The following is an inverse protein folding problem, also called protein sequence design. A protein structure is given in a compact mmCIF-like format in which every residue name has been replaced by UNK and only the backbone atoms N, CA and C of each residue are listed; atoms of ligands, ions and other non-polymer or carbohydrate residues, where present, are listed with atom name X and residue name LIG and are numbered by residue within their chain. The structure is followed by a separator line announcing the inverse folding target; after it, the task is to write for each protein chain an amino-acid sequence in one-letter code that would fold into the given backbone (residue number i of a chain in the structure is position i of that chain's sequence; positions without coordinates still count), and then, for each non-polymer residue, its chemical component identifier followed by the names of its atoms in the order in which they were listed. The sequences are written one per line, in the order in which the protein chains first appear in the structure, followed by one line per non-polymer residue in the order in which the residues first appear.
data_IF_184015117545
#
_entry.id   IF_184015117545
#
_cell.length_a   1.000
_cell.length_b   1.000
_cell.length_c   1.000
_cell.angle_alpha   90.00
_cell.angle_beta   90.00
_cell.angle_gamma   90.00
#
_symmetry.space_group_name_H-M   'P 1'
#
loop_
_entity.id
_entity.type
_entity.pdbx_description
1 polymer ?
#
# COMPACT_ATOMS: atom_id res chain seq x y z
N UNK A 1 -14.81 -24.75 21.56
CA UNK A 1 -13.32 -24.20 21.30
C UNK A 1 -13.17 -23.49 19.91
N UNK A 2 -13.75 -22.70 19.43
CA UNK A 2 -13.47 -22.42 17.99
C UNK A 2 -12.41 -22.39 17.07
N UNK A 3 -12.00 -22.98 15.97
CA UNK A 3 -11.16 -23.49 15.18
C UNK A 3 -11.50 -21.83 14.50
N UNK A 4 -10.46 -21.26 15.19
CA UNK A 4 -9.79 -20.00 14.17
C UNK A 4 -8.94 -20.16 12.50
N UNK A 5 -9.82 -20.53 11.92
CA UNK A 5 -9.80 -20.72 10.63
C UNK A 5 -8.63 -19.24 10.17
N UNK A 6 -7.35 -19.87 10.39
CA UNK A 6 -6.49 -19.00 9.78
C UNK A 6 -6.38 -18.16 8.14
N UNK A 7 -7.31 -17.36 8.95
CA UNK A 7 -7.17 -16.13 7.66
C UNK A 7 -6.01 -15.79 7.43
N UNK A 8 -5.44 -15.70 6.26
CA UNK A 8 -4.15 -15.40 5.67
C UNK A 8 -4.38 -14.28 5.40
N UNK A 9 -3.89 -13.09 6.09
CA UNK A 9 -3.94 -11.46 6.05
C UNK A 9 -2.97 -10.68 5.00
N UNK A 10 -3.93 -9.95 4.34
CA UNK A 10 -3.49 -9.64 2.88
C UNK A 10 -2.36 -8.26 3.92
N UNK A 11 -1.89 -7.47 2.38
CA UNK A 11 -0.69 -6.21 2.73
C UNK A 11 -1.53 -5.19 2.14
N UNK A 12 -1.29 -3.94 3.01
CA UNK A 12 -1.65 -2.64 2.25
C UNK A 12 -0.11 -2.09 1.98
N UNK A 13 -0.16 -1.21 1.02
CA UNK A 13 1.12 -0.39 0.51
C UNK A 13 -0.09 1.40 0.19
N UNK A 14 0.85 2.15 0.61
CA UNK A 14 0.29 3.43 0.77
C UNK A 14 1.41 4.27 0.05
N UNK A 15 0.93 5.10 -1.16
CA UNK A 15 1.77 5.99 -1.81
C UNK A 15 1.46 7.15 -2.85
N UNK A 16 2.24 7.89 -2.92
CA UNK A 16 2.45 9.27 -3.18
C UNK A 16 2.01 9.33 -4.66
N UNK A 17 3.10 9.16 -5.51
CA UNK A 17 2.71 8.58 -6.86
C UNK A 17 4.10 7.83 -7.29
N UNK A 18 2.77 6.94 -8.54
CA UNK A 18 4.16 5.76 -8.84
C UNK A 18 4.00 5.48 -10.57
N UNK A 19 2.70 5.50 -10.72
CA UNK A 19 2.53 5.60 -12.54
C UNK A 19 2.41 6.56 -13.26
N UNK A 20 1.91 7.74 -13.29
CA UNK A 20 1.84 8.92 -13.73
C UNK A 20 3.57 9.11 -13.71
N UNK A 21 4.49 8.99 -13.38
CA UNK A 21 5.78 9.43 -13.15
C UNK A 21 6.71 8.51 -13.40
N UNK A 22 7.61 8.60 -14.46
CA UNK A 22 8.91 8.03 -14.12
C UNK A 22 10.09 8.49 -12.85
N UNK A 23 11.37 7.28 -12.92
CA UNK A 23 12.02 8.11 -11.88
C UNK A 23 12.26 6.79 -11.05
N UNK A 24 13.72 6.86 -10.21
CA UNK A 24 14.53 5.86 -9.61
C UNK A 24 13.63 5.51 -8.62
N UNK A 25 12.97 5.54 -8.23
CA UNK A 25 12.01 5.64 -6.76
C UNK A 25 10.69 4.96 -7.35
N UNK A 26 9.83 5.15 -8.91
CA UNK A 26 9.07 4.49 -9.34
C UNK A 26 9.29 3.09 -9.92
N UNK A 27 10.69 2.88 -10.41
CA UNK A 27 11.43 1.86 -10.69
C UNK A 27 11.45 0.71 -9.98
N UNK A 28 11.94 1.20 -8.93
CA UNK A 28 11.99 0.30 -7.46
C UNK A 28 10.61 0.05 -7.16
N UNK A 29 9.36 0.86 -6.79
CA UNK A 29 8.21 0.21 -6.79
C UNK A 29 7.69 -0.41 -7.51
N UNK A 30 7.56 -0.47 -9.00
CA UNK A 30 7.02 -0.85 -10.09
C UNK A 30 7.95 -2.62 -9.90
N UNK A 31 9.00 -2.48 -9.72
CA UNK A 31 9.62 -4.07 -9.36
C UNK A 31 9.04 -4.72 -7.93
N UNK A 32 8.66 -4.27 -7.09
CA UNK A 32 7.68 -4.37 -5.53
C UNK A 32 6.39 -5.07 -6.44
N UNK A 33 5.80 -4.26 -7.21
CA UNK A 33 4.52 -4.61 -7.60
C UNK A 33 4.93 -5.91 -8.43
N UNK A 34 5.79 -6.03 -9.59
CA UNK A 34 6.07 -7.56 -10.53
C UNK A 34 5.88 -8.24 -9.60
N UNK A 35 6.95 -8.32 -8.34
CA UNK A 35 7.23 -9.32 -7.84
C UNK A 35 6.20 -10.03 -6.66
N UNK A 36 4.97 -9.27 -6.54
CA UNK A 36 3.95 -9.63 -5.95
C UNK A 36 2.96 -10.24 -7.01
N UNK A 37 2.92 -9.39 -8.18
CA UNK A 37 2.17 -10.36 -9.14
C UNK A 37 2.52 -11.61 -9.38
N UNK A 38 3.87 -11.61 -9.49
CA UNK A 38 4.46 -12.98 -10.26
C UNK A 38 4.68 -14.42 -8.83
N UNK A 39 3.81 -13.70 -7.66
CA UNK A 39 3.44 -14.62 -6.51
C UNK A 39 2.61 -14.89 -6.34
N UNK A 40 1.26 -13.57 -7.16
CA UNK A 40 -0.13 -14.39 -7.11
C UNK A 40 -0.14 -15.03 -8.31
N UNK A 41 0.69 -15.28 -9.65
CA UNK A 41 0.34 -16.07 -10.27
C UNK A 41 0.87 -17.62 -10.19
N UNK A 42 2.08 -17.68 -9.77
CA UNK A 42 2.60 -18.72 -9.09
C UNK A 42 1.62 -19.92 -8.41
N UNK A 43 1.11 -18.94 -7.44
CA UNK A 43 0.06 -19.67 -6.21
C UNK A 43 -0.99 -20.72 -7.10
N UNK A 44 -0.78 -21.83 -6.85
CA UNK A 44 -2.23 -22.50 -7.44
C UNK A 44 -2.93 -22.67 -6.53
N UNK A 45 -4.26 -22.47 -6.93
CA UNK A 45 -5.24 -21.98 -6.14
C UNK A 45 -6.27 -22.68 -5.31
N UNK A 46 -5.38 -23.64 -4.57
CA UNK A 46 -5.98 -23.74 -2.98
C UNK A 46 -4.58 -23.39 -1.70
N UNK A 47 -3.76 -22.39 -2.13
CA UNK A 47 -3.34 -21.63 -1.50
C UNK A 47 -3.72 -20.22 -1.86
N UNK A 48 -4.64 -19.92 -0.53
CA UNK A 48 -5.11 -18.47 -0.71
C UNK A 48 -4.03 -16.97 -0.71
N UNK A 49 -4.21 -17.03 -1.75
CA UNK A 49 -3.42 -15.76 -2.62
C UNK A 49 -3.88 -14.65 -1.20
N UNK A 50 -3.15 -14.02 -0.87
CA UNK A 50 -3.04 -12.71 -0.01
C UNK A 50 -3.41 -11.39 -0.78
N UNK A 51 -4.75 -10.88 -1.07
CA UNK A 51 -5.05 -9.50 -0.70
C UNK A 51 -4.31 -8.71 -0.75
N UNK A 52 -4.03 -8.16 -1.68
CA UNK A 52 -2.71 -6.75 -1.91
C UNK A 52 -3.57 -5.93 -2.22
N UNK A 53 -3.66 -4.45 -1.19
CA UNK A 53 -4.01 -3.37 -1.50
C UNK A 53 -2.83 -2.03 -1.44
N UNK A 54 -3.33 -1.41 -2.57
CA UNK A 54 -2.32 -0.09 -3.24
C UNK A 54 -3.05 0.74 -2.92
N UNK A 55 -2.75 1.96 -2.61
CA UNK A 55 -3.49 3.15 -2.24
C UNK A 55 -2.67 3.89 -3.03
N UNK A 56 -2.71 5.03 -3.70
CA UNK A 56 -2.01 5.67 -4.56
C UNK A 56 -2.49 7.03 -4.52
N UNK A 57 -2.07 7.95 -3.87
CA UNK A 57 -2.55 9.23 -3.68
C UNK A 57 -2.81 10.39 -5.04
N UNK A 58 -1.99 10.55 -5.69
CA UNK A 58 -1.55 11.31 -6.95
C UNK A 58 -1.83 10.25 -8.40
N UNK A 59 -1.75 9.51 -8.26
CA UNK A 59 -2.40 8.60 -9.46
C UNK A 59 -3.43 8.27 -9.91
N UNK A 60 -4.02 8.60 -11.07
CA UNK A 60 -5.60 8.58 -11.60
C UNK A 60 -5.54 7.11 -12.35
N UNK A 61 -6.55 7.09 -12.43
CA UNK A 61 -7.67 6.05 -13.04
C UNK A 61 -7.08 6.23 -14.60
N UNK A 62 -6.51 7.04 -15.04
CA UNK A 62 -6.19 7.17 -16.44
C UNK A 62 -4.84 6.57 -16.75
N UNK A 63 -3.85 5.87 -15.45
CA UNK A 63 -2.46 5.53 -15.71
C UNK A 63 -3.04 3.96 -16.23
N UNK A 64 -1.95 3.57 -17.12
CA UNK A 64 -1.81 2.46 -17.64
C UNK A 64 -1.15 1.83 -16.64
N UNK A 65 -1.59 0.79 -16.32
CA UNK A 65 -1.44 -0.31 -14.76
C UNK A 65 -1.63 -1.71 -14.90
N UNK A 66 0.02 -2.45 -15.44
CA UNK A 66 -0.19 -3.77 -15.77
C UNK A 66 0.08 -4.46 -14.55
N UNK A 67 0.15 -4.02 -13.32
CA UNK A 67 0.24 -4.70 -12.11
C UNK A 67 -1.24 -5.22 -11.48
N UNK A 68 -2.30 -4.62 -11.97
CA UNK A 68 -3.66 -5.10 -11.16
C UNK A 68 -3.64 -6.35 -12.04
N UNK A 69 -4.41 -7.10 -10.06
CA UNK A 69 -4.83 -8.51 -10.57
C UNK A 69 -6.22 -8.66 -10.04
N UNK A 70 -6.18 -10.27 -9.58
CA UNK A 70 -7.47 -10.40 -8.83
C UNK A 70 -7.24 -10.13 -7.74
N UNK A 71 -6.06 -10.56 -6.92
CA UNK A 71 -5.53 -10.12 -5.59
C UNK A 71 -4.71 -8.90 -5.45
N UNK A 72 -4.54 -7.98 -6.34
CA UNK A 72 -3.99 -6.84 -6.34
C UNK A 72 -4.59 -5.78 -6.95
N UNK A 73 -5.47 -5.08 -5.41
CA UNK A 73 -6.03 -3.87 -6.23
C UNK A 73 -6.05 -2.01 -6.01
N UNK A 74 -5.76 -1.59 -6.72
CA UNK A 74 -5.11 0.03 -6.63
C UNK A 74 -6.71 0.36 -6.65
N UNK A 75 -6.51 1.50 -5.63
CA UNK A 75 -7.06 2.34 -5.04
C UNK A 75 -6.49 4.19 -5.74
N UNK A 76 -6.74 4.42 -6.75
CA UNK A 76 -6.76 5.77 -7.15
C UNK A 76 -7.12 7.44 -6.66
N UNK A 77 -6.51 7.82 -5.49
CA UNK A 77 -6.94 9.02 -4.45
C UNK A 77 -6.75 10.13 -5.21
N UNK A 78 -6.62 10.38 -6.32
CA UNK A 78 -6.24 11.75 -7.24
C UNK A 78 -7.52 12.39 -7.32
N UNK A 79 -7.67 13.73 -6.87
CA UNK A 79 -8.65 14.82 -6.74
C UNK A 79 -8.82 15.84 -7.04
N UNK A 80 -9.18 17.04 -7.27
CA UNK A 80 -8.80 18.30 -6.74
C UNK A 80 -9.93 18.22 -6.32
N UNK A 81 -9.85 19.51 -4.83
CA UNK A 81 -8.50 20.13 -4.64
C UNK A 81 -7.51 19.02 -3.37
N UNK A 82 -6.87 19.04 -3.99
CA UNK A 82 -5.46 17.97 -3.24
C UNK A 82 -5.56 18.17 -1.93
N UNK A 83 -6.30 18.87 -1.03
CA UNK A 83 -6.29 18.34 0.19
C UNK A 83 -7.46 17.32 0.52
N UNK A 84 -8.61 17.23 -0.36
CA UNK A 84 -9.63 16.06 -0.14
C UNK A 84 -9.02 14.66 -0.83
N UNK A 85 -7.82 14.62 -1.41
CA UNK A 85 -7.26 13.49 -2.20
C UNK A 85 -6.19 12.94 -0.46
N UNK A 86 -5.85 13.67 0.27
CA UNK A 86 -5.34 13.39 1.45
C UNK A 86 -6.37 12.73 2.45
N UNK A 87 -7.53 13.25 2.31
CA UNK A 87 -8.37 12.72 2.99
C UNK A 87 -8.83 11.82 2.67
N UNK A 88 -9.43 11.58 1.40
CA UNK A 88 -9.88 10.00 0.58
C UNK A 88 -8.37 9.01 1.03
N UNK A 89 -7.39 9.54 0.95
CA UNK A 89 -6.41 8.48 1.06
C UNK A 89 -6.62 7.87 3.23
N UNK A 90 -6.74 8.84 4.09
CA UNK A 90 -6.82 8.56 5.38
C UNK A 90 -7.83 7.68 5.47
N UNK A 91 -9.15 8.17 4.79
CA UNK A 91 -10.38 7.25 4.89
C UNK A 91 -10.46 5.97 4.67
N UNK A 92 -9.61 6.00 3.07
CA UNK A 92 -9.58 4.82 2.35
C UNK A 92 -8.33 3.50 3.26
N UNK A 93 -7.37 4.11 3.61
CA UNK A 93 -6.69 3.60 4.88
C UNK A 93 -7.37 2.85 6.33
N UNK A 94 -8.16 3.90 6.95
CA UNK A 94 -8.94 3.54 7.85
C UNK A 94 -9.52 2.61 7.37
N UNK A 95 -10.50 2.43 6.54
CA UNK A 95 -11.12 1.12 6.19
C UNK A 95 -10.55 0.44 6.02
N UNK A 96 -9.48 0.00 5.25
CA UNK A 96 -8.38 -1.15 4.95
C UNK A 96 -7.97 -1.80 6.23
N UNK A 97 -7.67 -0.70 6.99
CA UNK A 97 -7.09 -1.06 8.71
C UNK A 97 -8.22 -2.01 9.38
N UNK A 98 -9.23 -1.43 9.27
CA UNK A 98 -10.25 -1.71 9.98
C UNK A 98 -11.22 -3.46 9.39
N UNK A 99 -11.51 -2.96 8.07
CA UNK A 99 -12.26 -4.36 7.46
C UNK A 99 -11.78 -5.20 7.46
N UNK A 100 -10.46 -5.34 6.60
CA UNK A 100 -9.46 -6.59 5.87
C UNK A 100 -8.04 -6.91 7.26
N UNK A 101 -8.09 -5.84 7.97
CA UNK A 101 -6.98 -5.69 9.09
C UNK A 101 -5.87 -6.51 8.61
N UNK A 102 -4.95 -6.20 7.83
CA UNK A 102 -4.22 -6.22 6.84
C UNK A 102 -2.46 -6.97 7.69
N UNK A 103 -1.66 -7.84 7.73
CA UNK A 103 -0.99 -8.11 8.27
C UNK A 103 0.22 -7.40 8.56
N UNK A 104 0.77 -6.16 7.37
CA UNK A 104 1.21 -5.52 7.11
C UNK A 104 0.75 -4.10 6.33
N UNK A 105 1.93 -3.07 6.98
CA UNK A 105 1.23 -1.57 6.26
C UNK A 105 2.52 -1.58 5.58
N UNK A 106 2.93 -1.09 4.42
CA UNK A 106 4.10 -0.70 3.58
C UNK A 106 4.05 0.92 3.22
N UNK A 107 4.26 1.94 3.85
CA UNK A 107 4.46 3.61 3.50
C UNK A 107 5.86 3.79 2.45
N UNK A 108 4.92 4.20 1.47
CA UNK A 108 6.31 4.50 0.03
C UNK A 108 6.76 5.66 0.34
N UNK A 109 6.59 6.36 1.56
CA UNK A 109 6.97 7.85 1.83
C UNK A 109 7.47 8.60 3.01
N UNK A 110 8.49 9.31 3.10
CA UNK A 110 8.36 9.37 4.24
C UNK A 110 7.17 10.86 4.97
N UNK A 111 6.62 11.75 4.20
CA UNK A 111 5.73 12.62 4.46
C UNK A 111 4.45 11.85 4.79
N UNK A 112 4.50 10.36 4.54
CA UNK A 112 3.00 9.43 5.05
C UNK A 112 2.86 9.17 6.27
N UNK A 113 4.66 8.31 6.34
CA UNK A 113 4.52 8.17 7.77
C UNK A 113 3.96 8.59 9.13
N UNK A 114 3.71 9.80 9.29
CA UNK A 114 3.04 10.30 10.44
C UNK A 114 1.38 10.04 10.10
N UNK A 115 0.99 10.09 9.48
CA UNK A 115 -0.69 9.39 9.04
C UNK A 115 -0.77 7.76 9.42
N UNK A 116 0.55 7.09 8.53
CA UNK A 116 0.27 5.71 8.48
C UNK A 116 0.57 5.39 10.13
N UNK A 117 1.95 6.03 11.01
CA UNK A 117 1.68 5.50 12.39
C UNK A 117 0.79 6.03 12.86
N UNK A 118 -0.21 7.10 13.10
CA UNK A 118 -1.37 7.58 13.97
C UNK A 118 -2.25 5.98 13.57
N UNK A 119 -2.63 5.68 12.05
CA UNK A 119 -3.61 4.87 11.94
C UNK A 119 -3.26 3.56 12.67
N UNK A 120 -1.79 3.01 12.53
CA UNK A 120 -1.86 1.79 12.40
C UNK A 120 -1.63 1.36 13.89
N UNK A 121 -0.44 2.19 14.57
CA UNK A 121 -0.69 1.87 16.44
C UNK A 121 -1.33 1.56 16.82
N UNK A 122 -2.19 2.64 17.35
CA UNK A 122 -3.61 2.10 18.16
C UNK A 122 -4.36 0.90 17.93
N UNK A 123 -4.30 0.69 16.64
CA UNK A 123 -4.91 -1.03 16.17
C UNK A 123 -3.96 -2.25 16.54
N UNK A 124 -2.70 -1.81 16.68
CA UNK A 124 -1.78 -3.11 16.83
C UNK A 124 -1.23 -3.86 15.16
N UNK A 125 -1.11 -2.52 14.50
CA UNK A 125 -1.29 -3.02 12.94
C UNK A 125 0.86 -2.32 12.67
N UNK A 126 1.20 -3.87 12.49
CA UNK A 126 2.63 -3.43 12.28
C UNK A 126 3.15 -2.52 10.71
N UNK A 127 3.72 -1.89 10.59
CA UNK A 127 4.18 -1.01 9.60
C UNK A 127 5.81 -0.98 9.07
N UNK A 128 5.93 -0.94 7.71
CA UNK A 128 7.36 -0.44 7.21
C UNK A 128 7.26 1.09 6.17
N UNK A 129 8.54 1.79 6.67
CA UNK A 129 8.69 2.71 5.32
C UNK A 129 9.53 2.52 4.48
N UNK A 130 9.23 2.53 3.16
CA UNK A 130 10.03 2.29 2.53
C UNK A 130 11.40 3.49 2.32
N UNK A 131 12.62 4.07 2.23
CA UNK A 131 12.80 4.82 2.61
C UNK A 131 13.99 5.22 1.16
N UNK A 132 14.03 5.85 0.85
CA UNK A 132 15.27 6.36 -0.61
C UNK A 132 15.97 7.14 -0.53
N UNK A 133 17.05 6.88 -1.14
CA UNK A 133 18.51 7.43 -1.08
C UNK A 133 18.56 8.86 -0.32
N UNK A 134 18.14 10.25 -0.50
CA UNK A 134 17.93 11.35 -0.07
C UNK A 134 17.56 10.93 1.62
N UNK A 135 16.18 10.21 1.76
CA UNK A 135 15.61 9.89 2.81
C UNK A 135 16.30 9.21 4.15
N UNK A 136 17.60 8.80 3.61
CA UNK A 136 18.24 8.14 4.48
C UNK A 136 19.60 8.69 5.06
N UNK A 137 19.92 9.61 4.46
CA UNK A 137 20.88 10.54 5.25
C UNK A 137 20.85 11.66 6.27
N UNK A 138 19.52 11.33 6.87
CA UNK A 138 19.01 12.25 8.27
C UNK A 138 18.18 11.35 8.69
N UNK A 139 17.89 11.41 10.50
CA UNK A 139 16.95 10.61 11.33
C UNK A 139 15.65 10.72 9.97
N UNK A 140 14.69 9.87 10.64
CA UNK A 140 13.73 9.82 10.25
C UNK A 140 12.60 10.73 11.71
N UNK A 141 11.87 11.77 11.53
CA UNK A 141 11.07 12.48 12.40
C UNK A 141 10.37 11.34 13.41
N UNK A 142 10.48 11.39 14.42
CA UNK A 142 10.12 10.86 15.69
C UNK A 142 8.43 10.85 15.92
#
# INVERSE_FOLDING_TARGET
MANKINQKKGNTFVFLEILSREGGIQSYVRDIFQAYQDLTNSTNASDSVLDTDILLLRDGLECENPYQSKNINFYYLKTQPLWLGRFRLAAKLLWCLLKKQPQQVFCGHINLAPLVQILCVPLGIPYTVLTYGKEVWEPLPN
#
